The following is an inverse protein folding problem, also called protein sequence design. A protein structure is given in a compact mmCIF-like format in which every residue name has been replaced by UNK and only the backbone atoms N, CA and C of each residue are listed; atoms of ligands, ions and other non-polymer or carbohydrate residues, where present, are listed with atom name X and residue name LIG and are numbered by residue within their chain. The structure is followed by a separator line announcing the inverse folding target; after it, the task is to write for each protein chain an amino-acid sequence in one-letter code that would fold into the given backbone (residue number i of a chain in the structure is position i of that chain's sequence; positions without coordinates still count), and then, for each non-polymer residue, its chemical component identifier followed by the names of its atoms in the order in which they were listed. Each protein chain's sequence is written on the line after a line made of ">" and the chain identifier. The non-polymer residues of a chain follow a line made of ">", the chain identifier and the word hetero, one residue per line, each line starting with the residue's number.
data_IF_826848534881
#
_entry.id   IF_826848534881
#
_cell.length_a   1.000
_cell.length_b   1.000
_cell.length_c   1.000
_cell.angle_alpha   90.00
_cell.angle_beta   90.00
_cell.angle_gamma   90.00
#
_symmetry.space_group_name_H-M   'P 1'
#
loop_
_entity.id
_entity.type
_entity.pdbx_description
1 polymer ?
#
# COMPACT_ATOMS: atom_id res chain seq x y z
N UNK A 1 -15.96 16.18 5.30
CA UNK A 1 -14.70 14.94 5.52
C UNK A 1 -14.76 13.77 6.54
N UNK A 2 -15.70 12.87 6.51
CA UNK A 2 -15.45 11.77 7.80
C UNK A 2 -13.86 11.27 8.12
N UNK A 3 -13.32 10.99 7.05
CA UNK A 3 -12.57 10.46 7.19
C UNK A 3 -11.04 11.33 8.09
N UNK A 4 -10.38 10.77 9.04
CA UNK A 4 -9.53 11.40 10.06
C UNK A 4 -8.12 12.11 9.03
N UNK A 5 -7.48 13.12 9.38
CA UNK A 5 -6.16 13.40 8.37
C UNK A 5 -5.11 12.90 9.49
N UNK A 6 -4.18 12.39 9.13
CA UNK A 6 -2.75 12.17 9.52
C UNK A 6 -1.63 12.77 8.60
N UNK A 7 -1.11 13.15 10.12
CA UNK A 7 -0.12 13.80 9.93
C UNK A 7 1.37 13.11 9.40
N UNK A 8 2.30 13.39 8.47
CA UNK A 8 3.81 11.94 8.58
C UNK A 8 3.62 11.22 7.45
N UNK A 9 4.63 10.22 7.32
CA UNK A 9 4.37 9.39 6.57
C UNK A 9 3.16 8.13 6.88
N UNK A 10 2.13 7.43 5.88
CA UNK A 10 1.65 6.84 6.46
C UNK A 10 2.51 5.26 6.96
N UNK A 11 1.68 4.79 8.41
CA UNK A 11 2.46 3.35 8.47
C UNK A 11 2.13 1.87 7.75
N UNK A 12 2.99 2.12 6.36
CA UNK A 12 2.83 0.94 5.26
C UNK A 12 2.71 -0.16 5.88
N UNK A 13 3.52 -0.43 6.89
CA UNK A 13 4.09 -1.95 7.77
C UNK A 13 2.97 -2.66 8.61
N UNK A 14 2.22 -1.34 9.47
CA UNK A 14 1.15 -1.48 10.22
C UNK A 14 -0.21 -1.70 9.31
N UNK A 15 -0.27 -1.08 8.00
CA UNK A 15 -1.56 -1.32 7.23
C UNK A 15 -1.50 -2.42 6.82
N UNK A 16 -0.18 -2.91 5.63
CA UNK A 16 -0.18 -4.17 5.36
C UNK A 16 -0.60 -5.63 5.98
N UNK A 17 0.15 -5.36 7.38
CA UNK A 17 -0.11 -6.57 8.20
C UNK A 17 -1.56 -6.24 8.58
N UNK A 18 -2.20 -5.97 8.54
CA UNK A 18 -3.76 -5.61 9.30
C UNK A 18 -4.37 -6.25 7.81
N UNK A 19 -4.01 -5.94 6.80
CA UNK A 19 -5.14 -6.42 5.36
C UNK A 19 -4.66 -7.76 5.20
N UNK A 20 -3.07 -8.19 5.59
CA UNK A 20 -3.46 -9.56 5.36
C UNK A 20 -4.36 -10.26 6.51
N UNK A 21 -4.24 -9.91 7.41
CA UNK A 21 -5.30 -10.84 8.64
C UNK A 21 -6.03 -10.58 7.85
N UNK A 22 -6.98 -9.84 7.65
CA UNK A 22 -8.62 -9.24 7.35
C UNK A 22 -9.09 -9.91 6.03
N UNK A 23 -7.80 -10.36 4.87
CA UNK A 23 -7.99 -10.43 3.80
C UNK A 23 -6.86 -11.87 3.61
N UNK A 24 -7.63 -12.72 2.48
CA UNK A 24 -6.74 -13.85 1.93
C UNK A 24 -6.31 -12.93 0.39
N UNK A 25 -6.24 -12.79 -0.16
CA UNK A 25 -5.69 -11.62 -1.46
C UNK A 25 -6.25 -10.26 -1.20
N UNK A 26 -5.07 -9.70 -1.66
CA UNK A 26 -5.55 -8.07 -1.78
C UNK A 26 -4.14 -7.83 -3.15
N UNK A 27 -4.94 -6.73 -3.70
CA UNK A 27 -4.35 -6.27 -5.23
C UNK A 27 -4.08 -4.97 -4.25
N UNK A 28 -3.02 -4.24 -5.04
CA UNK A 28 -2.65 -2.58 -4.60
C UNK A 28 -2.07 -1.95 -5.84
N UNK A 29 -2.88 -0.48 -6.24
CA UNK A 29 -2.76 -0.08 -7.20
C UNK A 29 -1.92 1.33 -6.55
N UNK A 30 -0.96 1.57 -7.18
CA UNK A 30 -0.11 2.71 -7.11
C UNK A 30 0.29 3.73 -8.32
N UNK A 31 -0.51 4.62 -8.00
CA UNK A 31 0.34 5.70 -8.56
C UNK A 31 0.94 7.04 -7.81
N UNK A 32 2.11 7.42 -8.26
CA UNK A 32 2.91 8.61 -7.23
C UNK A 32 4.26 8.65 -8.16
N UNK A 33 5.50 8.79 -7.18
CA UNK A 33 6.63 8.95 -7.53
C UNK A 33 7.41 7.05 -7.21
N UNK A 34 8.53 7.21 -7.84
CA UNK A 34 9.01 5.58 -7.91
C UNK A 34 9.29 5.30 -6.70
N UNK A 35 10.29 6.31 -5.48
CA UNK A 35 10.54 6.01 -4.54
C UNK A 35 9.26 5.54 -3.76
N UNK A 36 8.66 6.25 -3.60
CA UNK A 36 7.01 5.55 -2.51
C UNK A 36 6.66 4.44 -3.40
N UNK A 37 6.76 4.24 -4.48
CA UNK A 37 6.33 3.05 -5.27
C UNK A 37 7.33 1.55 -5.22
N UNK A 38 8.53 2.22 -4.73
CA UNK A 38 9.45 1.22 -4.31
C UNK A 38 9.23 0.40 -3.05
N UNK A 39 8.58 1.23 -2.12
CA UNK A 39 8.29 0.71 -0.59
C UNK A 39 7.35 0.24 -0.54
N UNK A 40 6.37 0.98 -1.43
CA UNK A 40 5.18 -0.15 -1.39
C UNK A 40 5.21 -1.58 -2.12
N UNK A 41 5.92 -1.32 -3.23
CA UNK A 41 6.43 -2.69 -3.59
C UNK A 41 6.82 -3.62 -3.02
N UNK A 42 7.88 -3.33 -2.09
CA UNK A 42 8.66 -3.94 -0.97
C UNK A 42 7.77 -4.51 -0.21
N UNK A 43 6.93 -4.11 0.58
CA UNK A 43 5.44 -4.08 1.07
C UNK A 43 4.46 -5.48 0.54
N UNK A 44 4.57 -5.16 -0.66
CA UNK A 44 3.37 -5.88 -1.07
C UNK A 44 4.09 -7.36 -1.16
N UNK A 45 5.58 -7.58 -1.97
CA UNK A 45 6.18 -8.76 -1.57
C UNK A 45 6.32 -9.17 -0.53
N UNK A 46 6.62 -8.71 0.41
CA UNK A 46 6.45 -8.95 2.20
C UNK A 46 5.51 -9.89 2.25
N UNK A 47 4.05 -9.26 2.07
CA UNK A 47 2.70 -10.40 2.49
C UNK A 47 2.04 -10.67 0.99
N UNK A 48 2.76 -10.90 0.09
CA UNK A 48 2.08 -11.76 -1.23
C UNK A 48 1.23 -11.00 -1.67
N UNK A 49 1.48 -9.61 -1.76
CA UNK A 49 0.15 -9.16 -2.23
C UNK A 49 0.57 -8.85 -4.21
N UNK A 50 -0.71 -8.50 -4.66
CA UNK A 50 -0.22 -8.29 -6.31
C UNK A 50 -0.17 -6.72 -6.33
N UNK A 51 1.25 -6.28 -6.54
CA UNK A 51 1.29 -4.56 -7.46
C UNK A 51 1.29 -4.56 -8.56
N UNK A 52 0.33 -3.46 -9.03
CA UNK A 52 -0.03 -2.86 -10.51
C UNK A 52 0.33 -1.60 -10.12
N UNK A 53 1.53 -1.07 -10.84
CA UNK A 53 2.08 0.42 -10.82
C UNK A 53 0.79 1.13 -12.17
N UNK A 54 0.78 2.13 -11.74
CA UNK A 54 -0.30 2.89 -12.85
C UNK A 54 -0.15 3.75 -12.59
N UNK A 55 0.48 4.20 -13.90
CA UNK A 55 1.06 5.33 -14.07
C UNK A 55 0.16 6.50 -14.50
N UNK A 56 -1.29 6.67 -14.74
CA UNK A 56 -1.78 6.98 -14.42
C UNK A 56 -3.03 6.97 -14.34
N UNK A 57 -4.04 7.58 -13.84
CA UNK A 57 -6.06 7.16 -13.92
C UNK A 57 -6.72 8.06 -15.01
#
# INVERSE_FOLDING_TARGET
>A
LQTPTHVGRPPWKLLFAKFKVEHSSTNIFFTGNETMGGEIKSHCNEHGFTFQHEPFF
#
